data_IF_755165540606
#
_entry.id   IF_755165540606
#
_cell.length_a   1.000
_cell.length_b   1.000
_cell.length_c   1.000
_cell.angle_alpha   90.00
_cell.angle_beta   90.00
_cell.angle_gamma   90.00
#
_symmetry.space_group_name_H-M   'P 1'
#
loop_
_entity.id
_entity.type
_entity.pdbx_description
1 polymer ?
#
# COMPACT_ATOMS: atom_id res chain seq x y z
N UNK A 1 -7.21 20.20 34.87
CA UNK A 1 -7.75 19.10 34.09
C UNK A 1 -6.16 19.34 33.15
N UNK A 2 -5.35 18.47 32.43
CA UNK A 2 -4.53 18.75 31.89
C UNK A 2 -4.83 18.63 30.03
N UNK A 3 -4.33 19.87 29.42
CA UNK A 3 -5.12 19.93 28.62
C UNK A 3 -4.45 18.72 27.46
N UNK A 4 -5.82 17.94 26.79
CA UNK A 4 -4.67 16.72 25.86
C UNK A 4 -3.69 17.00 24.96
N UNK A 5 -2.89 16.53 24.76
CA UNK A 5 -1.39 17.04 23.86
C UNK A 5 -1.56 17.27 22.81
N UNK A 6 -2.57 16.18 21.92
CA UNK A 6 -2.94 16.09 20.47
C UNK A 6 -4.30 16.06 20.90
N UNK A 7 -4.99 16.94 19.83
CA UNK A 7 -6.21 17.27 19.96
C UNK A 7 -6.60 16.52 18.67
N UNK A 8 -7.77 16.26 17.99
CA UNK A 8 -8.44 15.78 16.58
C UNK A 8 -9.60 16.71 16.83
N UNK A 9 -9.96 17.70 15.26
CA UNK A 9 -11.42 18.32 15.30
C UNK A 9 -11.46 17.99 14.31
N UNK A 10 -12.63 17.20 13.87
CA UNK A 10 -13.46 16.58 12.38
C UNK A 10 -14.43 17.47 12.38
N UNK A 11 -14.32 17.92 10.58
CA UNK A 11 -15.71 17.97 10.24
C UNK A 11 -16.01 17.59 8.91
N UNK A 12 -17.31 17.85 8.27
CA UNK A 12 -17.25 16.56 7.12
C UNK A 12 -16.21 16.12 6.07
N UNK A 13 -15.92 17.34 5.97
CA UNK A 13 -14.29 17.00 4.83
C UNK A 13 -13.12 17.60 5.23
N UNK A 14 -13.16 17.80 6.68
CA UNK A 14 -11.66 18.08 6.95
C UNK A 14 -11.34 17.45 8.55
N UNK A 15 -10.05 17.08 8.61
CA UNK A 15 -9.27 16.55 9.83
C UNK A 15 -8.38 17.93 10.55
N UNK A 16 -8.40 18.38 11.61
CA UNK A 16 -7.12 19.32 12.15
C UNK A 16 -6.54 18.44 13.55
N UNK A 17 -5.61 18.44 13.28
CA UNK A 17 -4.55 17.91 14.23
C UNK A 17 -3.81 18.73 15.03
N UNK A 18 -4.37 19.21 16.09
CA UNK A 18 -3.51 20.32 16.53
C UNK A 18 -2.69 19.48 18.10
N UNK A 19 -1.58 19.98 17.87
CA UNK A 19 -0.82 19.47 19.19
C UNK A 19 -0.21 20.85 20.06
N UNK A 20 -0.17 20.58 21.49
CA UNK A 20 0.10 21.87 22.09
C UNK A 20 1.04 20.76 23.50
N UNK A 21 2.66 20.60 22.90
CA UNK A 21 3.71 20.27 23.23
C UNK A 21 3.76 21.39 24.46
N UNK A 22 3.92 20.69 25.79
CA UNK A 22 3.91 21.10 27.04
C UNK A 22 5.76 21.84 27.15
N UNK A 23 5.68 23.27 27.71
CA UNK A 23 7.14 24.01 27.35
C UNK A 23 8.52 22.99 28.49
N UNK A 24 8.07 22.20 29.23
CA UNK A 24 8.82 21.44 29.46
C UNK A 24 8.69 19.84 29.57
N UNK A 25 9.82 18.86 29.67
CA UNK A 25 9.17 17.46 30.05
C UNK A 25 8.39 16.50 29.06
N UNK A 26 8.40 16.87 28.24
CA UNK A 26 8.24 15.81 27.03
C UNK A 26 9.63 15.37 26.14
N UNK A 27 9.15 13.84 26.27
CA UNK A 27 10.35 13.53 25.23
C UNK A 27 9.49 12.21 24.60
N UNK A 28 9.98 11.83 23.31
CA UNK A 28 9.40 10.36 22.69
C UNK A 28 10.27 9.34 23.37
N UNK A 29 9.68 8.41 23.64
CA UNK A 29 10.62 6.97 24.13
C UNK A 29 9.24 5.75 23.77
N UNK A 30 10.21 4.79 22.83
CA UNK A 30 9.25 3.66 22.82
C UNK A 30 10.06 3.03 21.30
N UNK A 31 9.35 2.12 21.08
CA UNK A 31 10.24 0.97 20.03
C UNK A 31 8.50 1.27 19.31
N UNK A 32 8.41 1.66 17.76
CA UNK A 32 7.36 1.81 17.14
C UNK A 32 7.76 0.57 15.88
N UNK A 33 6.83 -0.20 15.14
CA UNK A 33 7.14 -0.68 13.73
C UNK A 33 6.86 0.04 12.80
N UNK A 34 7.36 0.13 11.65
CA UNK A 34 6.67 1.10 10.56
C UNK A 34 5.91 0.57 9.23
N UNK A 35 4.80 1.13 8.78
CA UNK A 35 4.37 0.21 8.14
C UNK A 35 5.65 -0.44 6.69
N UNK A 36 5.12 -1.26 6.00
CA UNK A 36 5.66 -1.63 4.87
C UNK A 36 6.10 -0.49 3.84
N UNK A 37 7.37 -0.52 3.21
CA UNK A 37 7.75 0.08 2.43
C UNK A 37 6.60 0.83 1.28
N UNK A 38 6.31 2.04 0.62
CA UNK A 38 5.25 2.20 -0.49
C UNK A 38 6.12 1.73 -1.94
N UNK A 39 6.90 2.04 -1.69
CA UNK A 39 7.57 1.68 -3.05
C UNK A 39 8.21 -0.06 -3.66
N UNK A 40 8.52 -0.45 -2.35
CA UNK A 40 8.86 -1.70 -2.45
C UNK A 40 7.54 -2.97 -2.82
N UNK A 41 6.41 -2.36 -2.03
CA UNK A 41 5.18 -2.44 -1.49
C UNK A 41 4.81 -3.08 -3.44
N UNK A 42 4.66 -1.72 -4.19
CA UNK A 42 4.52 -1.73 -5.87
C UNK A 42 5.22 -3.26 -6.66
N UNK A 43 6.60 -2.66 -6.14
CA UNK A 43 7.56 -3.38 -7.12
C UNK A 43 7.07 -5.15 -6.84
N UNK A 44 7.70 -5.44 -5.20
CA UNK A 44 7.05 -6.85 -5.35
C UNK A 44 5.80 -7.25 -5.69
N UNK A 45 4.91 -6.67 -5.81
CA UNK A 45 3.18 -7.22 -6.51
C UNK A 45 3.95 -7.28 -8.10
N UNK A 46 4.44 -6.45 -8.51
CA UNK A 46 4.12 -6.23 -10.01
C UNK A 46 5.20 -7.19 -10.60
N UNK A 47 6.60 -7.40 -9.88
CA UNK A 47 7.46 -8.59 -10.52
C UNK A 47 7.32 -9.70 -9.68
N UNK A 48 6.62 -9.95 -8.64
CA UNK A 48 5.87 -11.39 -8.48
C UNK A 48 4.89 -11.71 -9.24
N UNK A 49 3.61 -10.73 -10.31
CA UNK A 49 2.80 -11.16 -10.95
C UNK A 49 3.31 -11.40 -12.40
N UNK A 50 4.31 -11.16 -12.86
CA UNK A 50 5.04 -11.00 -14.10
C UNK A 50 6.33 -12.57 -14.03
N UNK A 51 6.83 -12.52 -12.77
CA UNK A 51 7.60 -14.28 -12.29
C UNK A 51 7.08 -15.51 -13.20
N UNK A 52 7.66 -16.14 -12.76
CA UNK A 52 7.01 -17.56 -13.08
C UNK A 52 6.84 -18.45 -11.37
N UNK A 53 6.24 -19.09 -11.18
CA UNK A 53 5.65 -19.66 -9.96
C UNK A 53 5.50 -18.73 -9.08
N UNK A 54 5.70 -19.14 -7.87
CA UNK A 54 4.77 -18.33 -6.47
C UNK A 54 6.21 -17.61 -6.09
N UNK A 55 5.63 -16.44 -5.53
CA UNK A 55 6.26 -15.33 -4.46
C UNK A 55 5.52 -15.06 -3.58
N UNK A 56 6.39 -14.95 -2.56
CA UNK A 56 5.71 -14.72 -1.38
C UNK A 56 6.25 -13.07 -0.51
N UNK A 57 5.42 -12.01 -0.22
CA UNK A 57 5.80 -11.08 0.12
C UNK A 57 5.23 -11.05 1.94
N UNK A 58 5.89 -10.28 2.31
CA UNK A 58 5.75 -9.70 3.90
C UNK A 58 5.72 -8.59 4.37
N UNK A 59 5.25 -8.10 5.13
CA UNK A 59 5.21 -6.36 5.32
C UNK A 59 4.95 -5.74 4.46
N UNK A 60 4.02 -6.20 3.22
CA UNK A 60 3.45 -5.45 2.27
C UNK A 60 2.63 -4.05 3.29
N UNK A 61 2.48 -3.20 2.08
CA UNK A 61 2.05 -2.08 3.20
C UNK A 61 0.66 -1.84 2.47
N UNK A 62 -0.44 -1.87 3.18
CA UNK A 62 -1.91 -1.84 3.18
C UNK A 62 -2.78 -0.41 2.43
N UNK A 63 -1.61 0.34 1.60
CA UNK A 63 -2.36 1.69 0.72
C UNK A 63 -3.09 1.24 0.18
N UNK A 64 -3.65 1.83 -0.35
CA UNK A 64 -4.99 2.47 -1.85
C UNK A 64 -3.83 2.51 -2.94
N UNK A 65 -2.45 2.93 -2.51
CA UNK A 65 -1.74 2.58 -3.75
C UNK A 65 -0.99 0.86 -4.41
N UNK A 66 -0.76 0.87 -3.21
CA UNK A 66 -0.36 -1.20 -3.26
C UNK A 66 -1.83 -1.85 -3.91
N UNK A 67 -2.48 -1.64 -3.68
CA UNK A 67 -4.05 -2.17 -3.61
C UNK A 67 -4.49 -2.01 -4.82
N UNK A 68 -4.29 -1.13 -5.52
CA UNK A 68 -4.47 -0.59 -7.52
C UNK A 68 -3.23 -1.45 -7.95
N UNK A 69 -2.61 -1.38 -7.58
CA UNK A 69 -1.73 -1.94 -8.33
C UNK A 69 -1.87 -3.74 -8.61
N UNK A 70 -2.45 -4.27 -7.42
CA UNK A 70 -2.26 -5.65 -7.24
C UNK A 70 -4.03 -6.05 -8.21
N UNK A 71 -5.28 -4.81 -8.01
CA UNK A 71 -6.26 -4.55 -8.08
C UNK A 71 -5.72 -4.88 -10.38
N UNK A 72 -4.87 -4.17 -10.56
CA UNK A 72 -4.63 -3.89 -12.05
C UNK A 72 -3.92 -6.01 -12.55
N UNK A 73 -2.89 -5.94 -11.60
CA UNK A 73 -2.03 -7.27 -12.18
C UNK A 73 -2.79 -8.38 -11.68
N UNK A 74 -4.44 -8.51 -11.07
CA UNK A 74 -5.24 -9.30 -11.58
C UNK A 74 -6.32 -9.28 -12.29
N UNK A 75 -6.56 -8.25 -12.98
CA UNK A 75 -7.24 -7.70 -14.12
C UNK A 75 -6.68 -8.34 -15.20
N UNK A 76 -4.86 -8.40 -15.44
CA UNK A 76 -4.68 -8.94 -16.10
C UNK A 76 -3.76 -10.78 -16.11
N UNK A 77 -4.31 -11.02 -15.30
CA UNK A 77 -4.24 -12.73 -15.22
C UNK A 77 -3.78 -13.10 -14.10
N UNK A 78 -3.11 -12.42 -12.99
CA UNK A 78 -2.29 -12.91 -12.70
C UNK A 78 -2.86 -13.27 -10.82
N UNK A 79 -2.77 -14.22 -10.14
CA UNK A 79 -3.74 -14.51 -8.90
C UNK A 79 -2.75 -14.31 -7.51
N UNK A 80 -2.96 -12.99 -7.20
CA UNK A 80 -2.74 -12.19 -5.94
C UNK A 80 -3.68 -13.02 -4.59
N UNK A 81 -3.57 -13.20 -3.73
CA UNK A 81 -3.86 -13.40 -2.37
C UNK A 81 -4.67 -12.31 -1.82
N UNK A 82 -5.54 -12.20 -0.89
CA UNK A 82 -6.03 -11.07 -0.14
C UNK A 82 -4.01 -10.32 0.49
N UNK A 83 -4.80 -9.11 0.51
CA UNK A 83 -3.43 -8.29 0.77
C UNK A 83 -3.27 -8.21 2.50
N UNK A 84 -2.58 -8.46 3.16
CA UNK A 84 -2.37 -8.22 4.28
C UNK A 84 -0.68 -8.19 4.31
N UNK A 85 -0.81 -7.91 5.92
CA UNK A 85 0.82 -7.04 6.17
C UNK A 85 1.34 -8.73 6.63
N UNK A 86 1.02 -9.86 7.11
CA UNK A 86 1.75 -11.09 7.71
C UNK A 86 2.38 -11.70 6.35
N UNK A 87 1.45 -12.09 5.20
CA UNK A 87 1.94 -12.93 4.21
C UNK A 87 1.02 -13.01 3.23
N UNK A 88 1.46 -12.29 1.89
CA UNK A 88 0.91 -12.27 0.42
C UNK A 88 1.63 -13.19 -0.33
N UNK A 89 0.46 -13.91 -1.06
CA UNK A 89 1.03 -14.96 -2.21
C UNK A 89 0.46 -13.98 -3.57
N UNK A 90 1.77 -14.21 -4.38
CA UNK A 90 1.19 -13.89 -5.55
C UNK A 90 1.48 -15.39 -6.71
N UNK A 91 0.67 -16.00 -7.13
CA UNK A 91 1.02 -16.97 -8.40
C UNK A 91 0.90 -15.93 -9.71
N UNK A 92 2.27 -15.81 -9.84
CA UNK A 92 2.89 -14.83 -11.07
C UNK A 92 2.85 -16.17 -12.41
N UNK A 93 1.99 -15.31 -13.73
CA UNK A 93 1.80 -15.58 -14.77
C UNK A 93 2.89 -16.10 -15.57
N UNK A 94 4.07 -15.73 -15.25
CA UNK A 94 4.91 -15.72 -16.18
C UNK A 94 5.10 -14.51 -17.27
N UNK A 95 6.75 -13.88 -17.77
CA UNK A 95 6.81 -12.77 -18.64
C UNK A 95 6.17 -13.13 -19.91
N UNK A 96 5.49 -12.20 -20.61
CA UNK A 96 4.73 -12.33 -21.42
C UNK A 96 3.36 -12.25 -21.63
N UNK A 97 2.82 -13.58 -20.78
CA UNK A 97 1.54 -13.83 -20.58
C UNK A 97 0.40 -12.82 -19.46
N UNK A 98 0.94 -11.51 -19.88
CA UNK A 98 -0.51 -10.67 -18.95
C UNK A 98 -1.67 -10.84 -20.51
N UNK A 99 -2.93 -11.44 -19.83
CA UNK A 99 -4.05 -10.90 -20.83
C UNK A 99 -4.39 -9.71 -20.59
N UNK A 100 -5.46 -9.75 -21.62
CA UNK A 100 -6.26 -8.31 -22.29
C UNK A 100 -6.77 -8.35 -20.84
N UNK A 101 -6.80 -7.55 -20.16
CA UNK A 101 -8.12 -7.29 -18.80
C UNK A 101 -9.23 -6.40 -19.65
N UNK A 102 -10.43 -6.96 -19.18
CA UNK A 102 -11.71 -6.93 -19.54
C UNK A 102 -12.48 -5.63 -19.60
N UNK A 103 -12.11 -4.89 -18.85
CA UNK A 103 -12.12 -3.66 -18.46
C UNK A 103 -10.79 -2.30 -18.07
N UNK A 104 -11.20 -1.17 -18.10
CA UNK A 104 -10.28 -0.31 -17.79
C UNK A 104 -9.54 -0.58 -16.47
N UNK A 105 -8.19 -0.70 -16.73
CA UNK A 105 -7.31 -0.66 -15.63
C UNK A 105 -7.73 1.06 -14.29
N UNK A 106 -8.02 0.60 -13.33
CA UNK A 106 -8.28 1.65 -12.58
C UNK A 106 -6.76 1.99 -11.44
N UNK A 107 -6.05 2.96 -11.95
CA UNK A 107 -5.20 3.08 -10.89
C UNK A 107 -4.96 3.75 -9.58
N UNK A 108 -6.42 3.99 -9.75
CA UNK A 108 -6.58 5.19 -8.58
C UNK A 108 -6.17 6.55 -8.32
N UNK A 109 -5.83 7.05 -7.33
CA UNK A 109 -5.14 8.26 -6.87
C UNK A 109 -3.21 7.41 -7.04
N UNK A 110 -2.94 6.57 -7.50
CA UNK A 110 -1.67 5.71 -7.64
C UNK A 110 -1.01 6.53 -8.64
N UNK A 111 0.02 7.52 -8.91
CA UNK A 111 0.32 7.97 -9.97
C UNK A 111 1.97 6.95 -10.22
N UNK A 112 2.12 6.35 -9.02
CA UNK A 112 3.15 5.35 -9.17
C UNK A 112 2.83 4.21 -9.98
N UNK A 113 1.19 3.44 -9.67
CA UNK A 113 0.83 2.74 -10.60
C UNK A 113 1.06 3.12 -11.68
N UNK A 114 -0.33 4.03 -11.98
CA UNK A 114 -0.33 4.67 -13.36
C UNK A 114 0.84 4.13 -14.35
N UNK A 115 2.12 4.96 -13.75
CA UNK A 115 3.35 5.09 -14.62
C UNK A 115 3.85 4.09 -15.01
N UNK A 116 3.84 2.84 -13.52
CA UNK A 116 4.94 1.50 -13.97
C UNK A 116 4.34 0.67 -14.50
N UNK A 117 2.24 0.67 -14.58
CA UNK A 117 1.74 -0.45 -15.82
C UNK A 117 2.03 0.32 -17.49
N UNK A 118 2.29 1.28 -17.83
CA UNK A 118 2.52 1.60 -18.96
C UNK A 118 3.61 1.08 -19.31
N UNK A 119 5.21 0.62 -19.27
CA UNK A 119 5.78 0.58 -19.11
C UNK A 119 6.37 -1.05 -19.89
#
# INVERSE_FOLDING_TARGET
>A
MPANLVTLTTTENQQTLTINPPTSGLSLQGVIRIPGDKSISHRALMLGAIASGKTTIKGLLLGEDPQSTASCFRALGADISELNTEQVIVKGIGLGKLQEPVDVLNAGNSGTTLRLMLG
#
